data_IF_159713447137
#
_entry.id   IF_159713447137
#
_cell.length_a   1.000
_cell.length_b   1.000
_cell.length_c   1.000
_cell.angle_alpha   90.00
_cell.angle_beta   90.00
_cell.angle_gamma   90.00
#
_symmetry.space_group_name_H-M   'P 1'
#
loop_
_entity.id
_entity.type
_entity.pdbx_description
1 polymer ?
#
# COMPACT_ATOMS: atom_id res chain seq x y z
N UNK A 1 5.59 -16.21 -29.17
CA UNK A 1 5.64 -16.82 -27.67
C UNK A 1 4.51 -15.79 -27.48
N UNK A 2 4.04 -16.01 -26.07
CA UNK A 2 2.76 -15.00 -25.74
C UNK A 2 3.93 -14.85 -24.53
N UNK A 3 4.29 -13.69 -24.46
CA UNK A 3 4.74 -13.06 -22.87
C UNK A 3 4.14 -11.87 -22.19
N UNK A 4 4.11 -12.33 -21.00
CA UNK A 4 3.19 -10.92 -19.65
C UNK A 4 4.52 -10.13 -19.04
N UNK A 5 4.04 -8.95 -19.37
CA UNK A 5 4.70 -7.63 -18.89
C UNK A 5 6.48 -8.22 -18.67
N UNK A 6 6.68 -9.07 -19.74
CA UNK A 6 8.58 -8.76 -20.09
C UNK A 6 9.05 -10.13 -18.83
N UNK A 7 8.26 -10.65 -17.72
CA UNK A 7 8.67 -11.94 -16.92
C UNK A 7 8.36 -12.69 -16.93
N UNK A 8 7.05 -13.21 -17.09
CA UNK A 8 6.40 -14.53 -17.49
C UNK A 8 6.45 -15.07 -16.48
N UNK A 9 6.34 -14.95 -15.16
CA UNK A 9 7.16 -15.80 -13.85
C UNK A 9 6.04 -17.14 -13.55
N UNK A 10 5.37 -17.58 -14.04
CA UNK A 10 4.65 -19.18 -13.93
C UNK A 10 4.72 -20.07 -14.59
N UNK A 11 6.18 -19.91 -14.51
CA UNK A 11 6.61 -21.74 -15.35
C UNK A 11 8.05 -21.59 -14.57
N UNK A 12 8.50 -23.08 -14.76
CA UNK A 12 9.88 -22.95 -13.99
C UNK A 12 11.22 -22.22 -14.07
N UNK A 13 11.04 -22.29 -15.85
CA UNK A 13 12.04 -21.19 -16.18
C UNK A 13 11.55 -20.17 -17.30
N UNK A 14 12.07 -18.64 -17.04
CA UNK A 14 11.97 -17.84 -18.10
C UNK A 14 12.92 -17.24 -18.71
N UNK A 15 12.63 -16.93 -19.89
CA UNK A 15 13.51 -15.45 -19.92
C UNK A 15 13.31 -14.05 -20.20
N UNK A 16 14.35 -13.28 -19.93
CA UNK A 16 14.00 -11.64 -19.47
C UNK A 16 14.69 -11.06 -20.10
N UNK A 17 14.73 -9.79 -20.14
CA UNK A 17 15.39 -8.50 -20.68
C UNK A 17 16.43 -8.14 -19.38
N UNK A 18 17.71 -8.20 -19.76
CA UNK A 18 18.89 -7.68 -18.49
C UNK A 18 18.54 -6.43 -18.20
N UNK A 19 17.63 -5.36 -19.03
CA UNK A 19 17.44 -4.23 -18.15
C UNK A 19 16.20 -4.39 -16.92
N UNK A 20 15.31 -5.79 -17.04
CA UNK A 20 14.18 -5.82 -16.70
C UNK A 20 14.81 -7.56 -14.88
N UNK A 21 16.14 -7.52 -14.91
CA UNK A 21 17.12 -8.17 -13.95
C UNK A 21 17.42 -7.46 -12.83
N UNK A 22 16.87 -7.17 -11.54
CA UNK A 22 17.55 -7.22 -10.83
C UNK A 22 18.04 -7.63 -9.79
N UNK A 23 19.52 -7.78 -9.60
CA UNK A 23 20.46 -8.90 -8.90
C UNK A 23 19.84 -8.78 -7.57
N UNK A 24 19.73 -9.72 -6.56
CA UNK A 24 19.07 -9.22 -5.01
C UNK A 24 20.52 -9.86 -4.18
N UNK A 25 20.34 -9.90 -2.89
CA UNK A 25 21.13 -10.61 -2.04
C UNK A 25 21.46 -12.13 -2.07
N UNK A 26 22.38 -13.13 -2.33
CA UNK A 26 22.57 -14.10 -2.29
C UNK A 26 21.90 -14.77 -1.12
N UNK A 27 21.90 -13.96 -0.11
CA UNK A 27 21.07 -14.89 1.29
C UNK A 27 19.80 -14.30 1.21
N UNK A 28 19.20 -13.81 0.61
CA UNK A 28 17.49 -13.27 0.66
C UNK A 28 16.96 -14.30 0.31
N UNK A 29 15.82 -14.54 1.03
CA UNK A 29 14.80 -15.51 1.31
C UNK A 29 13.85 -15.64 0.12
N UNK A 30 13.80 -16.17 -1.23
CA UNK A 30 13.06 -15.75 -2.42
C UNK A 30 12.06 -16.05 -2.06
N UNK A 31 11.38 -16.96 -1.61
CA UNK A 31 9.60 -16.90 -1.43
C UNK A 31 9.05 -15.27 -0.60
N UNK A 32 9.25 -14.81 -0.11
CA UNK A 32 9.18 -13.65 0.75
C UNK A 32 10.04 -12.58 0.09
N UNK A 33 10.81 -12.42 -0.43
CA UNK A 33 11.66 -11.74 -1.54
C UNK A 33 10.93 -10.85 -2.64
N UNK A 34 10.35 -11.69 -3.26
CA UNK A 34 9.27 -12.54 -5.04
C UNK A 34 8.26 -10.84 -4.30
N UNK A 35 8.37 -10.34 -3.26
CA UNK A 35 6.66 -9.21 -3.23
C UNK A 35 7.64 -8.32 -3.76
N UNK A 36 8.73 -7.76 -3.43
CA UNK A 36 9.45 -6.49 -3.79
C UNK A 36 9.47 -6.16 -5.52
N UNK A 37 8.94 -7.13 -6.30
CA UNK A 37 8.70 -7.04 -7.62
C UNK A 37 7.64 -6.66 -8.20
N UNK A 38 6.24 -6.09 -7.00
CA UNK A 38 5.09 -5.33 -7.45
C UNK A 38 5.03 -4.95 -6.11
N UNK A 39 3.78 -5.40 -5.05
CA UNK A 39 2.63 -4.62 -4.44
C UNK A 39 3.23 -4.20 -3.59
N UNK A 40 4.40 -4.66 -2.92
CA UNK A 40 5.22 -3.96 -1.66
C UNK A 40 6.12 -2.99 -1.54
N UNK A 41 6.78 -3.11 -2.98
CA UNK A 41 7.44 -1.95 -3.55
C UNK A 41 6.55 -0.77 -3.63
N UNK A 42 5.61 -0.84 -4.60
CA UNK A 42 4.80 -0.20 -5.30
C UNK A 42 4.29 0.76 -4.53
N UNK A 43 3.71 -0.17 -2.87
CA UNK A 43 2.85 1.00 -1.90
C UNK A 43 3.54 1.65 -1.02
N UNK A 44 5.16 1.13 -0.68
CA UNK A 44 6.20 1.83 -0.26
C UNK A 44 6.69 3.32 -0.81
N UNK A 45 6.71 2.62 -2.38
CA UNK A 45 7.33 3.73 -3.18
C UNK A 45 6.55 5.34 -3.36
N UNK A 46 4.48 4.23 -3.56
CA UNK A 46 3.88 5.33 -3.48
C UNK A 46 4.04 6.58 -2.28
N UNK A 47 4.31 5.84 -1.25
CA UNK A 47 4.64 7.20 0.01
C UNK A 47 5.69 7.83 -0.09
N UNK A 48 6.97 7.35 -0.32
CA UNK A 48 8.24 7.97 -0.03
C UNK A 48 8.98 8.31 -1.29
N UNK A 49 8.20 7.68 -2.64
CA UNK A 49 8.97 8.70 -3.78
C UNK A 49 8.14 9.81 -3.91
N UNK A 50 6.73 8.66 -4.45
CA UNK A 50 5.81 9.78 -5.73
C UNK A 50 5.22 10.93 -4.56
N UNK A 51 4.84 10.82 -3.51
CA UNK A 51 3.89 11.57 -2.38
C UNK A 51 5.17 12.11 -1.81
N UNK A 52 6.24 11.53 -1.28
CA UNK A 52 7.41 11.97 -0.55
C UNK A 52 6.14 12.74 0.65
N UNK A 53 5.70 11.96 1.67
CA UNK A 53 4.90 12.77 2.44
C UNK A 53 5.54 12.94 3.79
N UNK A 54 5.86 13.86 4.50
CA UNK A 54 6.61 14.51 5.29
C UNK A 54 5.72 13.70 6.96
N UNK A 55 6.93 13.82 7.78
CA UNK A 55 6.23 13.31 9.12
C UNK A 55 5.32 14.21 9.64
N UNK A 56 3.98 13.92 10.99
CA UNK A 56 3.23 14.23 11.43
C UNK A 56 2.18 14.27 10.21
N UNK A 57 2.13 14.22 8.90
CA UNK A 57 1.17 14.01 8.11
C UNK A 57 0.04 12.98 8.46
N UNK A 58 -1.25 13.57 7.87
CA UNK A 58 -2.36 12.67 7.76
C UNK A 58 -2.59 11.68 6.49
N UNK A 59 -3.08 10.51 6.86
CA UNK A 59 -3.33 9.96 5.51
C UNK A 59 -4.49 9.07 5.31
N UNK A 60 -4.90 9.10 4.38
CA UNK A 60 -6.00 8.33 3.95
C UNK A 60 -5.66 7.02 2.91
N UNK A 61 -5.93 5.62 3.57
CA UNK A 61 -5.67 4.70 2.43
C UNK A 61 -7.30 3.80 2.03
N UNK A 62 -7.66 3.82 0.62
CA UNK A 62 -8.67 2.99 -0.07
C UNK A 62 -8.30 1.67 -0.53
N UNK A 63 -8.77 0.53 0.07
CA UNK A 63 -8.52 -0.74 -0.58
C UNK A 63 -6.97 -1.10 0.51
N UNK A 64 -8.06 -2.32 1.31
CA UNK A 64 -6.74 -2.83 1.94
C UNK A 64 -5.95 -4.25 1.52
N UNK A 65 -5.49 -4.14 0.15
CA UNK A 65 -4.97 -5.32 -0.39
C UNK A 65 -3.40 -5.24 0.13
N UNK A 66 -2.55 -5.80 -0.86
CA UNK A 66 -1.19 -5.76 -0.71
C UNK A 66 -0.14 -4.48 -1.20
N UNK A 67 -1.27 -4.04 -2.04
CA UNK A 67 -0.24 -2.76 -1.88
C UNK A 67 -1.03 -1.46 -0.89
N UNK A 68 -2.06 -1.34 -0.74
CA UNK A 68 -2.77 -0.35 0.40
C UNK A 68 -2.24 -0.70 2.03
N UNK A 69 -1.78 -1.81 1.84
CA UNK A 69 -1.14 -1.92 3.60
C UNK A 69 -0.26 -1.89 3.62
N UNK A 70 1.30 -1.76 2.45
CA UNK A 70 2.23 -1.32 2.21
C UNK A 70 2.57 -0.12 2.08
N UNK A 71 1.36 0.82 1.23
CA UNK A 71 1.33 1.87 2.01
C UNK A 71 1.20 2.84 3.52
N UNK A 72 0.22 1.84 3.99
CA UNK A 72 0.19 2.24 5.47
C UNK A 72 0.98 2.07 6.26
N UNK A 73 1.95 0.62 5.52
CA UNK A 73 3.44 0.46 6.80
C UNK A 73 4.33 1.73 6.47
N UNK A 74 4.38 2.06 4.82
CA UNK A 74 5.44 3.17 4.61
C UNK A 74 5.10 4.11 5.21
N UNK A 75 3.65 4.57 5.13
CA UNK A 75 3.50 5.44 6.23
C UNK A 75 3.59 6.36 7.66
N UNK A 76 3.14 5.01 8.80
CA UNK A 76 3.99 4.81 9.82
C UNK A 76 5.81 5.20 9.47
N UNK A 77 6.31 4.33 8.67
CA UNK A 77 7.36 4.55 8.68
C UNK A 77 8.67 5.99 8.34
N UNK A 78 7.40 6.78 7.83
CA UNK A 78 7.16 8.11 7.48
C UNK A 78 7.33 8.89 8.48
N UNK A 79 6.27 8.66 9.67
CA UNK A 79 5.71 9.03 10.61
C UNK A 79 4.66 9.81 11.05
N UNK A 80 4.22 9.31 9.37
CA UNK A 80 2.54 9.72 9.76
C UNK A 80 1.51 9.71 11.31
N UNK A 81 0.81 10.78 11.54
CA UNK A 81 0.36 10.99 12.65
C UNK A 81 -0.53 10.23 12.75
N UNK A 82 -1.65 10.51 11.91
CA UNK A 82 -2.67 9.63 11.74
C UNK A 82 -3.20 9.48 10.62
N UNK A 83 -3.69 7.78 10.37
CA UNK A 83 -3.61 7.06 8.85
C UNK A 83 -4.84 6.10 8.78
N UNK A 84 -5.90 6.63 8.26
CA UNK A 84 -7.15 6.24 8.14
C UNK A 84 -7.12 4.98 6.89
N UNK A 85 -7.53 3.66 7.45
CA UNK A 85 -7.62 2.04 6.31
C UNK A 85 -8.76 2.66 6.19
N UNK A 86 -9.17 2.40 5.28
CA UNK A 86 -10.85 2.57 4.55
C UNK A 86 -10.60 1.23 3.64
N UNK A 87 -11.54 0.36 4.00
CA UNK A 87 -12.39 -0.97 2.91
C UNK A 87 -13.64 -1.39 3.63
N UNK A 88 -14.45 -1.89 2.33
CA UNK A 88 -15.74 -2.60 2.73
C UNK A 88 -16.06 -3.57 3.57
N UNK A 89 -14.58 -4.50 3.64
CA UNK A 89 -14.45 -5.88 4.60
C UNK A 89 -13.62 -5.62 5.87
N UNK A 90 -14.46 -6.08 6.89
CA UNK A 90 -13.51 -5.15 8.08
C UNK A 90 -12.90 -6.49 8.62
N UNK A 91 -12.72 -7.69 8.23
CA UNK A 91 -11.75 -8.45 8.48
C UNK A 91 -10.56 -7.68 7.97
N UNK A 92 -10.53 -7.27 7.55
CA UNK A 92 -9.07 -6.57 6.69
C UNK A 92 -8.14 -5.30 7.85
N UNK A 93 -9.30 -4.84 8.75
CA UNK A 93 -8.84 -4.06 9.73
C UNK A 93 -8.04 -4.22 11.09
N UNK A 94 -7.64 -5.98 11.06
CA UNK A 94 -6.87 -5.78 12.15
C UNK A 94 -5.33 -6.19 12.09
N UNK A 95 -5.46 -6.57 10.29
CA UNK A 95 -3.88 -6.42 9.83
C UNK A 95 -3.67 -4.99 9.62
N UNK A 96 -4.36 -3.94 9.02
CA UNK A 96 -4.35 -2.72 9.18
C UNK A 96 -3.77 -1.80 10.08
N UNK A 97 -4.47 -2.46 11.58
CA UNK A 97 -3.79 -1.87 12.15
C UNK A 97 -2.56 -2.11 12.88
N UNK A 98 -2.31 -3.35 12.53
CA UNK A 98 -1.37 -4.42 13.04
C UNK A 98 -0.11 -3.52 12.22
N UNK A 99 -0.31 -2.91 10.80
CA UNK A 99 0.90 -2.68 10.37
C UNK A 99 0.96 -1.20 10.27
N UNK A 100 0.13 -0.38 11.15
CA UNK A 100 0.01 1.23 11.17
C UNK A 100 -1.25 1.85 11.27
N UNK A 101 -2.26 1.35 10.89
CA UNK A 101 -3.61 2.19 10.59
C UNK A 101 -3.70 2.90 12.64
N UNK A 102 -4.43 3.89 12.33
CA UNK A 102 -4.84 4.42 13.74
C UNK A 102 -6.29 4.14 14.03
N UNK A 103 -6.97 4.37 12.33
CA UNK A 103 -8.50 4.86 12.27
C UNK A 103 -8.82 3.41 11.49
N UNK A 104 -9.82 3.16 11.59
CA UNK A 104 -10.16 1.91 10.62
C UNK A 104 -12.15 2.38 10.13
N UNK A 105 -12.37 2.48 8.86
CA UNK A 105 -13.50 3.04 8.44
C UNK A 105 -14.17 1.96 7.71
N UNK A 106 -15.42 1.49 7.29
CA UNK A 106 -16.08 0.94 6.68
C UNK A 106 -16.99 1.74 6.09
N UNK A 107 -16.69 1.74 4.35
CA UNK A 107 -17.99 3.04 3.97
C UNK A 107 -19.35 2.42 4.20
N UNK A 108 -19.53 1.02 4.42
CA UNK A 108 -20.67 1.18 4.17
C UNK A 108 -21.95 1.00 5.87
N UNK A 109 -21.11 1.33 6.78
CA UNK A 109 -21.30 1.69 7.86
C UNK A 109 -21.78 3.23 8.29
N UNK A 110 -21.69 4.08 6.92
CA UNK A 110 -21.99 5.64 6.61
C UNK A 110 -22.83 5.57 5.64
N UNK A 111 -24.29 6.98 5.52
CA UNK A 111 -25.20 7.00 5.03
C UNK A 111 -24.62 7.96 3.95
N UNK A 112 -23.43 9.18 4.58
CA UNK A 112 -23.18 9.76 3.74
C UNK A 112 -21.69 9.01 3.02
N UNK A 113 -21.17 9.75 2.14
CA UNK A 113 -20.23 9.76 1.14
C UNK A 113 -19.24 9.80 1.71
N UNK A 114 -17.93 8.61 2.01
CA UNK A 114 -16.94 8.23 2.52
C UNK A 114 -16.19 9.79 2.73
N UNK A 115 -16.24 10.70 1.37
CA UNK A 115 -15.22 11.76 1.65
C UNK A 115 -16.02 12.42 2.88
N UNK A 116 -17.36 12.72 2.60
CA UNK A 116 -17.55 13.62 4.06
C UNK A 116 -17.28 13.26 5.40
N UNK A 117 -17.27 11.98 5.44
CA UNK A 117 -17.03 11.14 6.41
C UNK A 117 -15.50 11.47 7.62
N UNK A 118 -14.48 11.51 5.92
CA UNK A 118 -13.10 11.35 6.55
C UNK A 118 -13.16 13.35 6.86
N UNK A 119 -13.42 13.88 6.21
CA UNK A 119 -13.33 15.40 6.27
C UNK A 119 -14.06 15.75 7.57
N UNK A 120 -15.23 15.21 8.04
CA UNK A 120 -15.75 15.79 9.14
C UNK A 120 -14.77 14.88 10.53
N UNK A 121 -13.91 14.07 10.01
CA UNK A 121 -12.92 13.53 11.17
C UNK A 121 -11.63 13.99 11.49
N UNK A 122 -10.88 15.02 9.99
CA UNK A 122 -10.49 15.78 10.15
C UNK A 122 -10.09 17.40 9.80
N UNK A 123 -11.51 18.04 10.33
CA UNK A 123 -12.07 19.51 9.85
C UNK A 123 -11.79 19.21 8.62
N UNK A 124 -10.62 19.24 7.78
CA UNK A 124 -10.09 19.93 6.36
C UNK A 124 -9.67 18.92 5.24
N UNK A 125 -9.63 17.80 5.83
CA UNK A 125 -9.66 16.59 5.71
C UNK A 125 -7.81 16.08 6.15
N UNK A 126 -7.41 14.99 5.02
CA UNK A 126 -6.23 14.45 4.96
C UNK A 126 -5.26 15.03 4.08
N UNK A 127 -4.00 15.21 4.38
CA UNK A 127 -3.06 15.77 3.75
C UNK A 127 -2.40 14.82 2.53
N UNK A 128 -2.48 13.42 2.41
CA UNK A 128 -2.47 12.53 1.24
C UNK A 128 -4.00 11.26 1.36
N UNK A 129 -4.16 11.18 0.00
CA UNK A 129 -4.83 9.71 -0.17
C UNK A 129 -3.93 9.23 -1.55
N UNK A 130 -4.50 7.83 -0.78
CA UNK A 130 -4.00 6.34 -1.48
C UNK A 130 -5.03 5.75 -1.84
N UNK A 131 -5.82 5.43 -3.18
CA UNK A 131 -6.51 4.16 -4.00
C UNK A 131 -5.80 3.37 -4.39
N UNK A 132 -6.15 1.55 -4.07
CA UNK A 132 -4.95 1.11 -4.38
C UNK A 132 -6.09 -0.22 -4.34
#
# INVERSE_FOLDING_TARGET
IKHFMGCSTFSEYTVVADISCAKVSDTAPLDTCSLLGCGVATGLGAVWNTCNIEGGSSVAVFGLGAVGLSVIQGAKMRGAKRIFAIDTNPGKFKVAKELGATDCVNPLDHDQPIQQVLVGMTKWGVDYTFDA
#
